data_IF_453084287350
#
_entry.id   IF_453084287350
#
_cell.length_a   1.000
_cell.length_b   1.000
_cell.length_c   1.000
_cell.angle_alpha   90.00
_cell.angle_beta   90.00
_cell.angle_gamma   90.00
#
_symmetry.space_group_name_H-M   'P 1'
#
loop_
_entity.id
_entity.type
_entity.pdbx_description
1 polymer ?
#
# COMPACT_ATOMS: atom_id res chain seq x y z
N UNK A 1 21.55 -3.47 0.22
CA UNK A 1 22.61 -2.89 -0.78
C UNK A 1 21.90 -2.23 -1.92
N UNK A 2 21.05 -3.48 -2.50
CA UNK A 2 20.86 -2.91 -3.41
C UNK A 2 19.82 -1.97 -4.23
N UNK A 3 18.21 -1.89 -3.08
CA UNK A 3 17.59 -0.71 -3.04
C UNK A 3 18.36 0.76 -2.97
N UNK A 4 19.69 0.67 -2.11
CA UNK A 4 20.10 1.79 -2.13
C UNK A 4 21.17 2.32 -2.97
N UNK A 5 21.50 1.44 -3.65
CA UNK A 5 22.19 1.94 -5.18
C UNK A 5 20.82 2.07 -6.24
N UNK A 6 19.91 1.50 -6.28
CA UNK A 6 19.02 1.42 -7.40
C UNK A 6 17.85 2.46 -6.76
N UNK A 7 18.08 3.07 -5.97
CA UNK A 7 17.00 3.90 -5.69
C UNK A 7 15.57 3.38 -5.15
N UNK A 8 15.61 2.29 -5.46
CA UNK A 8 13.98 1.78 -5.17
C UNK A 8 13.31 1.65 -3.90
N UNK A 9 13.69 2.41 -3.20
CA UNK A 9 12.96 2.35 -1.46
C UNK A 9 13.55 1.13 -0.84
N UNK A 10 13.10 1.26 0.75
CA UNK A 10 13.75 0.59 1.55
C UNK A 10 12.16 -0.33 2.16
N UNK A 11 11.63 0.26 1.54
CA UNK A 11 10.50 0.09 2.49
C UNK A 11 9.84 -1.66 2.67
N UNK A 12 9.75 -2.15 1.48
CA UNK A 12 9.38 -3.62 0.83
C UNK A 12 10.67 -4.68 2.30
N UNK A 13 12.12 -4.89 1.86
CA UNK A 13 12.88 -5.04 2.29
C UNK A 13 12.37 -5.06 3.98
N UNK A 14 12.42 -3.32 4.39
CA UNK A 14 12.78 -3.36 6.28
C UNK A 14 11.12 -4.37 6.92
N UNK A 15 10.08 -4.00 6.02
CA UNK A 15 9.31 -4.92 6.27
C UNK A 15 9.02 -6.06 6.36
N UNK A 16 9.23 -6.83 5.12
CA UNK A 16 10.34 -8.23 5.19
C UNK A 16 10.84 -8.69 6.64
N UNK A 17 11.87 -7.97 6.60
CA UNK A 17 13.07 -7.81 7.47
C UNK A 17 12.32 -7.95 9.09
N UNK A 18 11.83 -7.24 9.59
CA UNK A 18 11.22 -7.11 10.84
C UNK A 18 9.76 -7.89 11.27
N UNK A 19 9.33 -7.90 10.33
CA UNK A 19 8.22 -9.35 9.92
C UNK A 19 8.57 -11.04 10.65
N UNK A 20 9.66 -11.24 9.61
CA UNK A 20 10.57 -11.96 9.64
C UNK A 20 11.46 -12.17 11.34
N UNK A 21 11.96 -11.58 11.59
CA UNK A 21 12.53 -10.82 13.31
C UNK A 21 11.49 -11.21 14.68
N UNK A 22 10.53 -10.92 13.68
CA UNK A 22 9.36 -11.20 15.14
C UNK A 22 8.44 -11.88 14.64
N UNK A 23 8.72 -13.35 13.64
CA UNK A 23 7.76 -14.06 13.65
C UNK A 23 6.39 -13.64 13.31
N UNK A 24 5.91 -12.44 13.11
CA UNK A 24 4.63 -12.09 12.53
C UNK A 24 4.13 -11.97 11.16
N UNK A 25 3.50 -12.69 10.84
CA UNK A 25 2.58 -12.82 9.24
C UNK A 25 1.63 -13.50 9.15
N UNK A 26 0.27 -12.84 8.42
CA UNK A 26 0.59 -11.50 8.12
C UNK A 26 0.75 -10.04 8.77
N UNK A 27 1.57 -9.29 8.27
CA UNK A 27 1.81 -8.01 9.61
C UNK A 27 1.73 -6.53 8.92
N UNK A 28 0.67 -5.44 9.19
CA UNK A 28 1.38 -4.27 9.39
C UNK A 28 2.59 -3.76 10.00
N UNK A 29 3.50 -3.60 8.92
CA UNK A 29 4.99 -2.81 9.43
C UNK A 29 5.19 -0.88 9.33
N UNK A 30 4.96 -0.44 10.50
CA UNK A 30 5.47 0.94 10.12
C UNK A 30 6.50 1.61 10.54
N UNK A 31 7.31 2.43 9.80
CA UNK A 31 8.33 3.12 9.74
C UNK A 31 8.44 4.45 10.31
N UNK A 32 9.26 4.64 11.40
CA UNK A 32 8.80 5.90 11.76
C UNK A 32 9.53 6.82 11.35
N UNK A 33 10.75 6.69 10.10
CA UNK A 33 11.34 7.82 9.62
C UNK A 33 12.57 6.97 8.52
N UNK A 34 12.42 7.61 7.36
CA UNK A 34 12.63 7.07 6.55
C UNK A 34 14.22 6.62 6.64
N UNK A 35 14.78 5.94 5.41
CA UNK A 35 16.23 5.69 5.74
C UNK A 35 16.78 4.02 6.49
N UNK A 36 17.47 3.64 6.81
CA UNK A 36 17.90 2.18 7.18
C UNK A 36 17.79 2.07 8.99
N UNK A 37 17.83 3.14 9.52
CA UNK A 37 18.09 3.61 10.83
C UNK A 37 16.82 3.94 11.36
N UNK A 38 15.73 4.07 10.88
CA UNK A 38 14.32 3.88 11.71
C UNK A 38 14.04 2.83 12.52
N UNK A 39 13.27 2.91 13.46
CA UNK A 39 12.26 2.48 14.24
C UNK A 39 11.40 2.03 13.57
N UNK A 40 11.10 0.58 13.53
CA UNK A 40 9.92 -0.29 12.67
C UNK A 40 9.06 -1.03 14.14
N UNK A 41 7.94 -0.82 13.96
CA UNK A 41 6.95 -1.55 14.62
C UNK A 41 6.02 -2.18 14.18
N UNK A 42 5.99 -3.29 14.13
CA UNK A 42 4.85 -4.56 13.57
C UNK A 42 3.26 -4.88 14.25
N UNK A 43 2.72 -4.71 13.41
CA UNK A 43 1.54 -4.81 13.93
C UNK A 43 0.52 -6.34 13.51
N UNK A 44 0.32 -7.27 14.08
CA UNK A 44 -0.30 -9.01 13.70
C UNK A 44 -1.51 -8.36 12.82
N UNK A 45 -1.76 -8.81 12.02
CA UNK A 45 -3.11 -8.84 10.84
C UNK A 45 -3.65 -10.32 10.97
N UNK A 46 -5.14 -10.17 11.38
CA UNK A 46 -6.00 -11.21 11.55
C UNK A 46 -7.22 -11.07 10.27
N UNK A 47 -7.12 -9.97 9.64
CA UNK A 47 -8.37 -9.99 8.79
C UNK A 47 -7.65 -10.08 7.57
N UNK A 48 -8.82 -11.35 6.47
CA UNK A 48 -8.38 -11.40 5.27
C UNK A 48 -7.59 -10.03 4.05
N UNK A 49 -6.69 -10.36 3.16
CA UNK A 49 -6.91 -9.15 2.38
C UNK A 49 -6.70 -9.49 1.08
N UNK A 50 -7.32 -9.10 0.36
CA UNK A 50 -7.62 -9.05 -1.53
C UNK A 50 -5.93 -8.24 -2.10
N UNK A 51 -5.31 -8.77 -2.93
CA UNK A 51 -4.39 -7.92 -3.96
C UNK A 51 -5.07 -8.33 -5.23
N UNK A 52 -5.73 -7.30 -6.18
CA UNK A 52 -5.76 -7.18 -7.58
C UNK A 52 -5.05 -7.11 -7.97
N UNK A 53 -4.03 -7.14 -9.20
CA UNK A 53 -2.65 -7.18 -9.77
C UNK A 53 -3.52 -6.44 -11.14
N UNK A 54 -3.77 -5.37 -11.16
CA UNK A 54 -4.33 -4.90 -12.27
C UNK A 54 -3.67 -3.84 -13.53
N UNK A 55 -2.16 -4.04 -13.58
CA UNK A 55 -1.38 -4.34 -14.56
C UNK A 55 0.11 -3.98 -14.24
N UNK A 56 1.01 -3.44 -14.84
CA UNK A 56 2.34 -3.00 -15.12
C UNK A 56 2.27 -1.55 -14.13
N UNK A 57 3.01 -1.67 -13.16
CA UNK A 57 3.80 -1.00 -11.94
C UNK A 57 4.35 0.29 -12.80
N UNK A 58 4.56 0.92 -12.13
CA UNK A 58 5.53 2.64 -12.43
C UNK A 58 6.31 2.14 -12.19
N UNK A 59 7.71 2.63 -12.86
CA UNK A 59 8.83 2.22 -12.43
C UNK A 59 9.10 3.84 -11.03
N UNK A 60 9.81 3.18 -9.99
CA UNK A 60 9.91 3.89 -9.03
C UNK A 60 10.90 5.00 -8.72
N UNK A 61 12.07 4.38 -9.38
CA UNK A 61 13.09 4.71 -9.74
C UNK A 61 13.18 5.93 -10.48
N UNK A 62 12.33 6.75 -11.51
CA UNK A 62 11.65 7.49 -12.16
C UNK A 62 11.45 9.01 -11.20
N UNK A 63 10.27 8.23 -10.42
CA UNK A 63 9.80 8.64 -9.09
C UNK A 63 10.04 9.40 -8.38
N UNK A 64 11.34 8.78 -7.71
CA UNK A 64 12.50 9.12 -6.44
C UNK A 64 13.70 9.78 -7.04
N UNK A 65 13.81 10.12 -7.88
CA UNK A 65 14.87 10.58 -8.64
C UNK A 65 13.72 12.10 -9.29
N UNK A 66 12.69 12.04 -9.48
CA UNK A 66 12.26 13.90 -9.58
C UNK A 66 11.78 14.60 -8.25
N UNK A 67 12.05 15.77 -8.36
CA UNK A 67 12.24 16.31 -7.02
C UNK A 67 11.08 17.13 -6.86
N UNK A 68 10.03 17.21 -7.99
CA UNK A 68 8.53 17.50 -8.14
C UNK A 68 8.13 16.34 -7.66
N UNK A 69 7.98 15.19 -7.75
CA UNK A 69 7.29 13.94 -7.15
C UNK A 69 8.23 14.00 -5.65
N UNK A 70 9.03 14.22 -4.94
CA UNK A 70 9.34 14.12 -3.88
C UNK A 70 9.18 15.25 -3.04
N UNK A 71 8.36 16.13 -3.76
CA UNK A 71 7.99 17.61 -2.85
C UNK A 71 6.17 17.51 -2.27
N UNK A 72 5.75 16.66 -4.20
CA UNK A 72 4.11 16.10 -3.99
C UNK A 72 4.50 14.71 -2.68
N UNK A 73 4.81 14.21 -2.55
CA UNK A 73 4.87 13.37 -1.72
C UNK A 73 5.16 13.51 0.00
N UNK A 74 5.99 14.38 -0.26
CA UNK A 74 6.23 14.90 1.35
C UNK A 74 5.18 15.63 2.11
N UNK A 75 4.57 16.70 0.49
CA UNK A 75 3.51 17.44 1.21
C UNK A 75 1.96 16.49 1.39
N UNK A 76 1.98 15.40 0.30
CA UNK A 76 0.45 14.52 0.36
C UNK A 76 0.49 13.95 2.04
N UNK A 77 1.63 13.45 2.73
CA UNK A 77 1.93 13.07 3.49
C UNK A 77 1.66 13.88 5.08
N UNK A 78 2.03 15.52 4.77
CA UNK A 78 1.70 16.15 6.00
C UNK A 78 0.53 15.71 6.81
N UNK A 79 0.36 15.79 7.58
CA UNK A 79 -1.56 15.53 8.75
C UNK A 79 -1.77 14.25 8.18
N UNK A 80 -1.58 12.90 7.70
CA UNK A 80 -2.06 12.13 7.71
C UNK A 80 -1.13 11.09 8.85
N UNK A 81 -1.93 10.63 9.54
CA UNK A 81 -1.86 10.01 10.79
C UNK A 81 -2.11 8.44 11.01
N UNK A 82 -1.75 7.23 11.11
CA UNK A 82 -2.39 5.88 11.21
C UNK A 82 -2.80 5.84 12.79
N UNK A 83 -3.72 5.81 13.17
CA UNK A 83 -4.32 5.69 14.72
C UNK A 83 -5.33 4.59 14.70
N UNK A 84 -5.17 3.72 15.36
CA UNK A 84 -5.53 2.44 15.84
C UNK A 84 -5.42 1.47 15.10
N UNK A 85 -4.62 1.00 14.55
CA UNK A 85 -3.41 0.31 13.78
C UNK A 85 -3.82 -0.92 13.29
N UNK A 86 -4.51 -1.46 12.52
CA UNK A 86 -4.98 -2.36 11.94
C UNK A 86 -5.14 -2.33 10.12
N UNK A 87 -5.70 -3.44 9.43
CA UNK A 87 -5.65 -3.82 7.75
C UNK A 87 -6.49 -2.63 7.16
N UNK A 88 -7.60 -2.08 8.10
CA UNK A 88 -8.69 -1.26 7.58
C UNK A 88 -8.59 0.16 7.35
N UNK A 89 -8.02 0.44 8.60
CA UNK A 89 -7.21 1.81 9.10
C UNK A 89 -5.96 2.18 8.06
N UNK A 90 -5.01 0.93 7.91
CA UNK A 90 -3.80 0.91 7.12
C UNK A 90 -4.35 1.43 5.69
N UNK A 91 -5.50 0.70 5.12
CA UNK A 91 -5.57 1.10 3.73
C UNK A 91 -5.96 2.06 3.47
N UNK A 92 -7.02 2.50 4.52
CA UNK A 92 -7.83 4.22 4.56
C UNK A 92 -6.82 5.12 4.24
N UNK A 93 -5.84 5.24 5.59
CA UNK A 93 -4.78 5.75 5.41
C UNK A 93 -3.95 5.92 3.66
N UNK A 94 -3.75 4.96 3.58
CA UNK A 94 -2.65 4.66 2.16
C UNK A 94 -3.59 5.76 0.98
N UNK A 95 -4.76 4.85 1.05
CA UNK A 95 -5.96 5.76 0.22
C UNK A 95 -6.25 7.21 0.00
N UNK A 96 -5.50 8.04 1.34
CA UNK A 96 -5.88 9.25 1.36
C UNK A 96 -4.95 9.72 1.30
N UNK A 97 -3.35 8.99 0.86
CA UNK A 97 -2.20 9.58 0.70
C UNK A 97 -2.32 9.64 -0.19
N UNK A 98 -2.70 8.47 -1.45
CA UNK A 98 -2.16 8.36 -2.87
C UNK A 98 -3.60 9.63 -3.40
N UNK A 99 -4.51 9.51 -2.85
CA UNK A 99 -5.51 10.38 -3.26
C UNK A 99 -4.94 12.01 -3.32
N UNK A 100 -4.27 12.70 -1.84
CA UNK A 100 -3.39 13.64 -1.84
C UNK A 100 -2.39 13.79 -2.79
N UNK A 101 -1.74 12.83 -3.09
CA UNK A 101 -0.87 12.76 -3.96
C UNK A 101 -0.78 12.46 -5.20
N UNK A 102 -1.97 12.71 -5.47
CA UNK A 102 -1.96 12.62 -7.34
C UNK A 102 -1.88 11.23 -7.57
N UNK A 103 -1.54 10.04 -6.95
CA UNK A 103 -1.06 8.87 -7.57
C UNK A 103 -2.09 8.05 -8.37
N UNK A 104 -3.42 7.92 -8.23
CA UNK A 104 -4.71 7.38 -8.68
C UNK A 104 -4.65 8.26 -10.31
N UNK A 105 -5.07 7.25 -10.71
CA UNK A 105 -5.34 7.62 -12.37
C UNK A 105 -6.91 6.92 -12.35
N UNK A 106 -7.79 7.17 -13.27
CA UNK A 106 -9.22 7.06 -14.11
C UNK A 106 -9.20 5.73 -14.00
N UNK A 107 -8.29 4.91 -14.52
CA UNK A 107 -8.38 3.23 -14.45
C UNK A 107 -8.49 2.72 -12.99
N UNK A 108 -8.04 3.43 -12.26
CA UNK A 108 -7.51 2.56 -10.59
C UNK A 108 -9.02 3.43 -10.35
N UNK A 109 -9.43 4.71 -10.51
CA UNK A 109 -10.52 5.33 -9.74
C UNK A 109 -11.97 4.28 -9.94
N UNK A 110 -11.77 3.93 -11.06
CA UNK A 110 -13.14 2.75 -11.52
C UNK A 110 -13.02 2.09 -11.13
N UNK A 111 -11.98 0.99 -10.82
CA UNK A 111 -11.44 -0.18 -10.12
C UNK A 111 -12.02 0.00 -8.71
N UNK A 112 -11.63 0.87 -8.37
CA UNK A 112 -12.20 1.64 -6.70
C UNK A 112 -13.50 1.77 -6.74
N UNK A 113 -14.34 2.04 -7.47
CA UNK A 113 -15.71 2.19 -7.41
C UNK A 113 -16.28 0.82 -7.62
N UNK A 114 -15.92 -0.23 -7.85
CA UNK A 114 -16.73 -1.62 -8.22
C UNK A 114 -16.72 -2.00 -6.74
N UNK A 115 -15.65 -1.60 -5.79
CA UNK A 115 -15.07 -2.02 -4.61
C UNK A 115 -16.96 -2.64 -3.63
N UNK A 116 -17.34 -3.36 -3.46
CA UNK A 116 -17.92 -3.35 -1.97
C UNK A 116 -18.82 -2.93 -0.78
N UNK A 117 -19.64 -2.05 -1.09
CA UNK A 117 -19.66 -1.33 0.24
C UNK A 117 -19.75 -1.97 1.50
N UNK A 118 -18.99 -1.31 2.54
CA UNK A 118 -17.89 -2.32 3.76
C UNK A 118 -17.03 -2.49 3.16
N UNK A 119 -16.42 -2.69 1.89
CA UNK A 119 -15.07 -3.05 1.63
C UNK A 119 -14.41 -1.76 1.88
N UNK A 120 -13.00 -2.03 2.32
CA UNK A 120 -11.78 -0.77 2.41
C UNK A 120 -10.78 -1.70 1.09
N UNK A 121 -10.55 -0.50 0.15
CA UNK A 121 -9.66 -0.38 -0.59
C UNK A 121 -8.55 0.68 -1.10
N UNK A 122 -7.16 0.11 -1.28
CA UNK A 122 -6.61 1.60 -1.81
C UNK A 122 -6.24 0.99 -2.86
N UNK A 123 -4.91 1.90 -3.63
CA UNK A 123 -3.99 1.32 -4.65
C UNK A 123 -2.65 1.64 -3.85
N UNK A 124 -2.09 0.41 -4.16
CA UNK A 124 -1.05 0.60 -3.72
C UNK A 124 -0.05 1.36 -4.62
N UNK A 125 0.37 2.80 -3.31
CA UNK A 125 1.00 3.67 -4.01
C UNK A 125 1.44 4.03 -5.22
N UNK A 126 2.81 3.28 -5.40
CA UNK A 126 3.23 3.54 -7.03
C UNK A 126 3.01 2.40 -8.07
N UNK A 127 2.14 1.23 -7.30
CA UNK A 127 1.45 0.41 -8.45
C UNK A 127 0.72 1.08 -8.92
N UNK A 128 -0.07 -0.18 -9.66
CA UNK A 128 -1.30 -0.35 -10.25
C UNK A 128 -2.36 -1.30 -9.86
N UNK A 129 -1.65 -1.86 -8.59
CA UNK A 129 -2.13 -3.04 -7.96
C UNK A 129 -3.01 -2.18 -7.34
N UNK A 130 -4.62 -2.83 -6.79
CA UNK A 130 -5.90 -2.44 -5.39
C UNK A 130 -4.95 -3.57 -4.32
N UNK A 131 -5.12 -2.96 -3.23
CA UNK A 131 -4.97 -3.57 -2.06
C UNK A 131 -6.53 -3.51 -1.13
N UNK A 132 -7.01 -4.51 -0.59
CA UNK A 132 -8.34 -4.44 -0.48
C UNK A 132 -8.91 -5.02 0.86
N UNK A 133 -9.90 -4.86 1.70
CA UNK A 133 -10.25 -5.87 3.01
C UNK A 133 -11.31 -5.64 3.19
N UNK A 134 -12.62 -6.88 3.29
CA UNK A 134 -13.87 -7.10 3.51
C UNK A 134 -14.03 -8.18 4.61
N UNK A 135 -15.44 -7.77 5.32
CA UNK A 135 -15.72 -9.22 6.23
C UNK A 135 -16.25 -9.96 4.86
N UNK A 136 -17.33 -9.70 3.47
CA UNK A 136 -17.20 -11.16 2.75
C UNK A 136 -16.50 -10.69 1.67
N UNK A 137 -15.20 -11.75 1.44
CA UNK A 137 -13.80 -11.56 0.91
C UNK A 137 -14.55 -12.19 -0.72
N UNK A 138 -15.41 -13.10 -0.26
CA UNK A 138 -15.65 -13.34 -1.83
C UNK A 138 -16.58 -12.37 -2.51
N UNK A 139 -17.09 -11.43 -2.20
CA UNK A 139 -17.97 -10.38 -3.01
C UNK A 139 -17.09 -9.48 -3.07
N UNK A 140 -15.94 -9.48 -2.49
CA UNK A 140 -14.62 -8.37 -2.83
C UNK A 140 -14.16 -8.60 -4.25
N UNK A 141 -13.91 -10.33 -4.01
CA UNK A 141 -13.50 -11.20 -5.04
C UNK A 141 -13.94 -11.06 -6.52
N UNK A 142 -15.03 -11.34 -6.39
CA UNK A 142 -15.94 -10.92 -7.14
C UNK A 142 -15.91 -9.86 -8.10
N UNK A 143 -16.30 -8.82 -7.36
CA UNK A 143 -15.83 -7.50 -7.98
C UNK A 143 -14.33 -7.41 -8.63
N UNK A 144 -12.85 -8.28 -7.95
CA UNK A 144 -12.50 -7.60 -8.57
C UNK A 144 -11.50 -8.23 -9.04
N UNK A 145 -11.69 -9.46 -10.03
CA UNK A 145 -11.47 -10.23 -10.47
C UNK A 145 -11.40 -10.08 -12.11
N UNK A 146 -12.32 -9.20 -12.82
CA UNK A 146 -12.04 -8.84 -13.55
C UNK A 146 -11.25 -7.92 -14.43
N UNK A 147 -10.60 -7.17 -13.28
CA UNK A 147 -9.48 -6.41 -13.74
C UNK A 147 -8.49 -6.59 -13.27
N UNK A 148 -7.70 -7.96 -12.53
CA UNK A 148 -6.57 -8.46 -13.06
C UNK A 148 -6.34 -9.84 -11.98
N UNK A 149 -4.83 -10.03 -11.85
CA UNK A 149 -4.97 -11.08 -11.22
C UNK A 149 -5.13 -11.21 -9.90
N UNK A 150 -5.76 -12.04 -9.13
CA UNK A 150 -6.10 -12.14 -7.24
C UNK A 150 -5.55 -12.62 -6.85
N UNK A 151 -4.72 -12.33 -5.85
CA UNK A 151 -4.32 -12.92 -4.44
C UNK A 151 -5.04 -12.70 -3.46
N UNK A 152 -5.02 -14.03 -2.50
CA UNK A 152 -5.62 -14.14 -1.26
C UNK A 152 -4.81 -14.34 0.07
N UNK A 153 -4.34 -13.56 1.49
CA UNK A 153 -3.93 -13.47 2.25
C UNK A 153 -4.65 -13.53 3.63
#
# INVERSE_FOLDING_TARGET
QAEVEYKTGLGDVMAIAASMKENIFPSIVIRESPGSGGKVITYPVKDKMVICLSGLGRDTSLILNNSEWTEIINTASLGIQLTNVNLRTAIKTGRLFTEKAGLMNENLSEILEQVPTGAVASVAHLGTSIVATSDDVLELRSALENFGEIREF
#
